data_IF_146714065699
#
_entry.id   IF_146714065699
#
_cell.length_a   1.000
_cell.length_b   1.000
_cell.length_c   1.000
_cell.angle_alpha   90.00
_cell.angle_beta   90.00
_cell.angle_gamma   90.00
#
_symmetry.space_group_name_H-M   'P 1'
#
loop_
_entity.id
_entity.type
_entity.pdbx_description
1 polymer ?
#
# COMPACT_ATOMS: atom_id res chain seq x y z
N UNK A 1 -4.55 -12.52 41.01
CA UNK A 1 -3.90 -10.91 41.20
C UNK A 1 -2.57 -10.67 40.50
N UNK A 2 -1.70 -11.45 41.39
CA UNK A 2 -0.31 -10.46 41.25
C UNK A 2 0.29 -10.96 39.76
N UNK A 3 0.18 -12.22 39.03
CA UNK A 3 0.68 -12.81 38.00
C UNK A 3 0.38 -12.42 36.68
N UNK A 4 -1.41 -11.90 36.71
CA UNK A 4 -1.98 -11.22 35.39
C UNK A 4 -1.60 -10.02 35.16
N UNK A 5 -0.89 -9.30 35.71
CA UNK A 5 0.06 -8.45 35.45
C UNK A 5 1.47 -8.04 34.64
N UNK A 6 1.58 -9.36 35.06
CA UNK A 6 3.28 -9.55 34.28
C UNK A 6 3.09 -9.81 32.72
N UNK A 7 1.89 -10.20 32.18
CA UNK A 7 1.84 -10.29 30.60
C UNK A 7 0.87 -9.59 29.48
N UNK A 8 1.35 -7.99 30.35
CA UNK A 8 0.35 -7.05 29.58
C UNK A 8 1.25 -6.78 28.68
N UNK A 9 1.30 -5.84 26.97
CA UNK A 9 1.82 -5.52 26.04
C UNK A 9 1.12 -3.83 26.04
N UNK A 10 1.76 -3.12 26.49
CA UNK A 10 1.19 -2.05 25.74
C UNK A 10 2.31 -1.35 24.73
N UNK A 11 1.20 -0.72 23.75
CA UNK A 11 1.56 -0.25 22.47
C UNK A 11 1.05 1.00 22.54
N UNK A 12 1.25 1.68 21.76
CA UNK A 12 0.94 3.30 21.04
C UNK A 12 1.14 3.04 19.17
N UNK A 13 0.09 3.32 18.76
CA UNK A 13 -0.16 3.36 17.48
C UNK A 13 -0.72 4.23 17.05
N UNK A 14 0.64 4.65 16.20
CA UNK A 14 -0.01 6.58 15.74
C UNK A 14 -1.17 6.47 14.75
N UNK A 15 -1.71 7.69 13.92
CA UNK A 15 -2.41 7.67 12.94
C UNK A 15 -1.94 8.96 11.91
N UNK A 16 -2.11 9.36 11.23
CA UNK A 16 -1.84 10.82 10.46
C UNK A 16 -2.63 11.87 11.06
N UNK A 17 -3.64 11.81 12.28
CA UNK A 17 -3.76 13.10 13.00
C UNK A 17 -3.15 13.19 13.57
N UNK A 18 -2.20 14.52 13.39
CA UNK A 18 -1.08 15.21 14.27
C UNK A 18 -1.46 15.55 15.32
N UNK A 19 -2.88 15.94 15.87
CA UNK A 19 -3.37 16.63 17.05
C UNK A 19 -3.49 15.70 17.86
N UNK A 20 -3.43 14.02 17.58
CA UNK A 20 -3.35 13.11 19.10
C UNK A 20 -1.80 12.53 19.37
N UNK A 21 -1.70 12.15 20.03
CA UNK A 21 -0.32 11.26 20.09
C UNK A 21 -0.34 9.66 20.10
N UNK A 22 -1.24 9.64 19.28
CA UNK A 22 -1.34 7.89 18.95
C UNK A 22 -2.33 7.42 20.23
N UNK A 23 -3.24 6.61 19.72
CA UNK A 23 -3.97 5.69 20.25
C UNK A 23 -3.37 4.27 20.85
N UNK A 24 -3.13 4.57 22.63
CA UNK A 24 -3.06 3.31 23.59
C UNK A 24 -3.50 2.64 23.88
N UNK A 25 -2.88 1.25 23.55
CA UNK A 25 -3.77 0.44 23.63
C UNK A 25 -2.99 -0.65 24.58
N UNK A 26 -3.68 -1.64 25.14
CA UNK A 26 -2.92 -2.50 26.84
C UNK A 26 -3.50 -3.90 26.38
N UNK A 27 -2.93 -5.08 25.79
CA UNK A 27 -3.43 -6.30 25.40
C UNK A 27 -2.67 -7.06 26.63
N UNK A 28 -3.60 -8.63 26.97
CA UNK A 28 -2.60 -9.79 27.13
C UNK A 28 -1.67 -10.26 26.17
N UNK A 29 -0.24 -10.15 26.85
CA UNK A 29 0.42 -11.06 26.00
C UNK A 29 0.70 -12.45 26.16
N UNK A 30 1.20 -13.41 25.37
CA UNK A 30 1.68 -14.66 25.51
C UNK A 30 2.71 -14.32 25.14
N UNK A 31 3.88 -14.40 26.18
CA UNK A 31 5.96 -14.67 26.05
C UNK A 31 5.98 -12.92 25.17
N UNK A 32 5.43 -12.08 25.66
CA UNK A 32 5.63 -11.30 24.88
C UNK A 32 5.38 -10.91 23.83
N UNK A 33 3.88 -11.58 23.29
CA UNK A 33 3.35 -11.62 22.01
C UNK A 33 2.16 -10.93 21.63
N UNK A 34 1.49 -10.52 20.86
CA UNK A 34 0.38 -10.31 20.47
C UNK A 34 -0.24 -10.69 18.94
N UNK A 35 -1.60 -10.85 18.60
CA UNK A 35 -1.75 -11.29 17.35
C UNK A 35 -2.20 -9.41 17.10
N UNK A 36 -1.88 -9.43 15.74
CA UNK A 36 -1.99 -7.86 14.61
C UNK A 36 -3.69 -8.15 14.96
N UNK A 37 -4.36 -8.95 14.99
CA UNK A 37 -5.67 -9.48 14.85
C UNK A 37 -6.64 -8.01 15.95
N UNK A 38 -5.67 -8.60 17.22
CA UNK A 38 -6.22 -8.34 18.65
C UNK A 38 -5.97 -7.08 18.83
N UNK A 39 -4.55 -6.33 18.32
CA UNK A 39 -4.22 -5.22 18.41
C UNK A 39 -4.97 -4.13 17.49
N UNK A 40 -5.40 -4.24 16.07
CA UNK A 40 -6.90 -3.87 15.43
C UNK A 40 -7.78 -3.59 15.96
N UNK A 41 -8.07 -4.81 16.53
CA UNK A 41 -8.94 -4.58 17.27
C UNK A 41 -9.73 -3.72 18.55
N UNK A 42 -8.66 -4.05 19.17
CA UNK A 42 -8.48 -3.57 20.26
C UNK A 42 -8.19 -1.18 20.06
N UNK A 43 -7.60 -1.38 19.07
CA UNK A 43 -6.90 0.38 18.82
C UNK A 43 -8.68 0.59 18.31
N UNK A 44 -9.53 -0.10 16.97
CA UNK A 44 -11.22 -0.01 16.77
C UNK A 44 -11.98 0.59 17.88
N UNK A 45 -11.59 -0.38 19.08
CA UNK A 45 -12.83 0.05 20.67
C UNK A 45 -12.35 1.06 20.70
N UNK A 46 -11.15 1.52 20.98
CA UNK A 46 -10.50 2.78 21.78
C UNK A 46 -11.32 3.57 21.06
N UNK A 47 -10.91 3.55 19.62
CA UNK A 47 -11.22 4.61 19.02
C UNK A 47 -13.26 4.86 18.66
N UNK A 48 -13.80 4.08 18.70
CA UNK A 48 -14.98 3.82 18.00
C UNK A 48 -15.12 3.65 17.24
N UNK A 49 -14.08 3.03 16.36
CA UNK A 49 -14.28 2.19 14.79
C UNK A 49 -15.48 1.29 14.74
N UNK A 50 -16.36 1.38 13.86
CA UNK A 50 -17.37 -0.12 13.95
C UNK A 50 -16.11 -1.28 13.04
N UNK A 51 -17.01 -2.24 13.95
CA UNK A 51 -16.12 -3.58 13.63
C UNK A 51 -16.19 -3.96 12.27
N UNK A 52 -17.22 -3.77 11.44
CA UNK A 52 -17.37 -4.03 10.06
C UNK A 52 -16.17 -3.08 9.37
N UNK A 53 -15.54 -2.03 9.87
CA UNK A 53 -14.84 -1.17 9.04
C UNK A 53 -13.32 -1.76 9.20
N UNK A 54 -13.34 -2.70 10.16
CA UNK A 54 -11.61 -3.13 10.75
C UNK A 54 -11.15 -3.43 9.37
N UNK A 55 -11.93 -3.99 8.62
CA UNK A 55 -11.12 -5.00 7.13
C UNK A 55 -11.00 -3.98 6.41
N UNK A 56 -11.03 -2.56 6.55
CA UNK A 56 -10.26 -1.65 5.83
C UNK A 56 -8.97 -0.79 6.39
N UNK A 57 -8.58 -1.24 7.31
CA UNK A 57 -7.43 -0.80 7.82
C UNK A 57 -6.61 -1.73 8.08
N UNK A 58 -5.05 -1.27 8.33
CA UNK A 58 -4.25 -2.11 8.64
C UNK A 58 -3.07 -1.65 9.89
N UNK A 59 -2.31 -2.10 10.69
CA UNK A 59 -1.39 -1.92 11.22
C UNK A 59 -0.06 -2.09 10.57
N UNK A 60 0.63 -1.02 10.36
CA UNK A 60 2.02 -1.20 10.11
C UNK A 60 3.18 -0.86 10.53
N UNK A 61 4.26 -1.45 10.50
CA UNK A 61 5.42 -0.67 10.82
C UNK A 61 5.96 0.30 9.98
N UNK A 62 5.65 1.55 10.84
CA UNK A 62 5.95 2.99 10.00
C UNK A 62 4.87 3.84 9.58
N UNK A 63 4.99 4.77 9.82
CA UNK A 63 3.58 5.76 9.40
C UNK A 63 4.14 6.22 7.77
N UNK A 64 4.76 7.16 7.76
CA UNK A 64 5.16 7.76 6.53
C UNK A 64 6.14 6.96 5.31
N UNK A 65 6.78 6.24 6.07
CA UNK A 65 7.44 4.55 5.40
C UNK A 65 7.86 3.72 5.89
N UNK A 66 6.51 2.78 5.73
CA UNK A 66 6.22 1.92 5.72
C UNK A 66 6.49 0.95 5.58
N UNK A 67 7.25 0.16 6.95
CA UNK A 67 8.15 -1.10 6.14
C UNK A 67 7.93 -2.24 6.02
N UNK A 68 6.75 -2.73 6.72
CA UNK A 68 5.48 -3.78 6.94
C UNK A 68 4.21 -3.55 7.41
N UNK A 69 3.41 -4.35 6.39
CA UNK A 69 2.05 -4.42 6.84
C UNK A 69 1.95 -6.01 7.67
N UNK A 70 0.75 -5.94 8.32
CA UNK A 70 1.10 -7.38 9.99
C UNK A 70 -0.62 -7.24 9.59
N UNK A 71 -0.48 -8.67 9.08
CA UNK A 71 -1.77 -9.32 8.30
C UNK A 71 -2.55 -10.17 9.33
N UNK A 72 -3.55 -10.31 9.51
CA UNK A 72 -4.39 -10.63 10.25
C UNK A 72 -3.61 -12.04 11.66
N UNK A 73 -3.14 -12.98 10.85
CA UNK A 73 -2.89 -13.99 11.78
C UNK A 73 -1.45 -13.74 12.12
N UNK A 74 -0.60 -11.92 11.86
CA UNK A 74 0.85 -11.95 12.26
C UNK A 74 0.95 -11.51 13.57
N UNK A 75 2.42 -11.88 14.28
CA UNK A 75 2.70 -11.58 15.43
C UNK A 75 3.45 -10.00 15.56
N UNK A 76 2.84 -9.63 16.72
CA UNK A 76 3.58 -8.35 17.34
C UNK A 76 4.31 -8.69 18.39
N UNK A 77 5.55 -7.88 18.32
CA UNK A 77 6.53 -8.49 19.31
C UNK A 77 6.55 -7.63 20.37
N UNK A 78 6.93 -7.60 21.60
CA UNK A 78 6.68 -6.24 22.58
C UNK A 78 7.91 -4.87 22.81
N UNK A 79 9.14 -5.32 21.82
CA UNK A 79 10.09 -4.17 21.37
C UNK A 79 9.47 -3.47 20.02
N UNK A 80 8.61 -4.13 19.20
CA UNK A 80 7.96 -3.29 18.71
C UNK A 80 7.80 -1.83 18.54
N UNK A 81 8.60 -1.14 17.68
CA UNK A 81 8.43 0.82 17.38
C UNK A 81 7.46 1.00 16.21
N UNK A 82 6.80 2.23 16.53
CA UNK A 82 6.55 2.91 15.44
C UNK A 82 5.29 2.04 14.80
N UNK A 83 4.44 2.27 15.60
CA UNK A 83 3.28 1.28 15.13
C UNK A 83 2.27 1.93 14.54
N UNK A 84 1.16 1.94 13.10
CA UNK A 84 0.65 2.95 13.04
C UNK A 84 -0.55 2.10 12.27
N UNK A 85 -1.92 2.64 12.57
CA UNK A 85 -2.97 2.41 11.71
C UNK A 85 -3.21 3.16 10.58
N UNK A 86 -3.16 2.43 9.23
CA UNK A 86 -3.25 2.88 8.19
C UNK A 86 -4.25 2.43 7.52
N UNK A 87 -5.44 2.87 6.61
CA UNK A 87 -5.75 3.15 5.15
C UNK A 87 -5.70 1.97 4.62
N UNK A 88 -6.22 0.70 4.26
CA UNK A 88 -5.59 -0.27 3.32
C UNK A 88 -6.83 -0.99 2.48
N UNK A 89 -7.94 0.20 2.07
CA UNK A 89 -9.04 0.51 1.03
C UNK A 89 -8.87 0.87 -0.22
N UNK A 90 -8.59 -0.14 -1.39
CA UNK A 90 -8.17 1.12 -2.61
C UNK A 90 -9.44 0.71 -3.74
N UNK A 91 -10.56 -0.30 -3.17
CA UNK A 91 -11.80 0.25 -4.12
C UNK A 91 -12.94 1.30 -3.31
N UNK A 92 -12.77 2.08 -4.04
CA UNK A 92 -13.35 3.37 -4.59
C UNK A 92 -15.05 3.00 -3.91
N UNK A 93 -15.54 1.84 -4.32
CA UNK A 93 -17.29 1.73 -3.94
C UNK A 93 -17.17 1.60 -2.53
N UNK A 94 -16.41 0.44 -2.09
CA UNK A 94 -16.14 0.31 -0.76
C UNK A 94 -15.76 1.21 -0.29
N UNK A 95 -14.69 2.10 -0.27
CA UNK A 95 -14.70 3.16 0.42
C UNK A 95 -15.72 4.17 0.79
N UNK A 96 -16.42 4.51 -0.57
CA UNK A 96 -18.03 5.49 -0.50
C UNK A 96 -18.80 5.24 0.45
N UNK A 97 -19.08 3.52 0.63
CA UNK A 97 -20.02 3.09 1.29
C UNK A 97 -19.28 3.53 3.01
N UNK A 98 -18.13 3.10 3.43
CA UNK A 98 -17.42 3.53 4.55
C UNK A 98 -17.83 4.94 5.02
N UNK A 99 -17.55 5.93 4.17
CA UNK A 99 -17.23 6.60 4.35
C UNK A 99 -18.70 8.27 4.89
N UNK A 100 -19.82 6.79 4.50
CA UNK A 100 -21.03 7.32 4.48
C UNK A 100 -21.85 6.66 5.83
N UNK A 101 -21.62 5.88 6.77
CA UNK A 101 -21.70 5.08 7.78
C UNK A 101 -20.95 4.97 9.12
N UNK A 102 -19.62 4.92 8.84
CA UNK A 102 -18.49 5.46 9.28
C UNK A 102 -17.87 6.36 10.08
N UNK A 103 -18.73 7.46 10.83
CA UNK A 103 -17.83 9.03 11.10
C UNK A 103 -16.27 8.65 10.80
N UNK A 104 -16.07 7.88 12.26
CA UNK A 104 -14.61 7.38 12.59
C UNK A 104 -13.75 6.77 11.52
N UNK A 105 -14.34 5.89 10.70
CA UNK A 105 -13.64 5.80 9.61
C UNK A 105 -12.88 6.74 8.39
N UNK A 106 -14.44 7.34 8.59
CA UNK A 106 -14.24 9.05 7.24
C UNK A 106 -13.44 9.76 7.90
N UNK A 107 -12.98 10.34 9.24
CA UNK A 107 -12.01 11.16 9.97
C UNK A 107 -10.56 10.41 9.43
N UNK A 108 -10.78 9.09 9.86
CA UNK A 108 -9.22 8.37 9.76
C UNK A 108 -8.69 8.48 8.37
N UNK A 109 -9.37 8.44 7.08
CA UNK A 109 -9.05 8.61 5.92
C UNK A 109 -8.93 9.61 5.02
N UNK A 110 -9.91 10.54 6.21
CA UNK A 110 -9.59 12.09 5.77
C UNK A 110 -7.58 12.93 6.00
N UNK A 111 -7.69 12.49 7.33
CA UNK A 111 -6.56 12.85 7.64
C UNK A 111 -5.48 11.87 7.31
N UNK A 112 -5.49 10.92 6.65
CA UNK A 112 -4.06 10.40 5.72
C UNK A 112 -4.46 10.93 4.35
N UNK A 113 -5.49 11.31 3.66
CA UNK A 113 -5.62 11.85 2.13
C UNK A 113 -5.30 12.98 2.47
N UNK A 114 -5.56 13.84 3.58
CA UNK A 114 -4.76 15.30 3.80
C UNK A 114 -2.95 15.35 3.98
N UNK A 115 -2.97 14.73 4.66
CA UNK A 115 -1.35 13.84 4.74
C UNK A 115 -0.49 14.06 3.01
N UNK A 116 -1.39 12.72 2.68
CA UNK A 116 -1.05 12.68 1.15
C UNK A 116 -1.06 13.86 -0.02
N UNK A 117 -1.55 14.70 0.28
CA UNK A 117 -1.46 15.94 0.16
C UNK A 117 -0.73 16.70 0.41
N UNK A 118 -0.21 16.86 1.67
CA UNK A 118 0.63 17.66 2.18
C UNK A 118 2.18 17.15 1.88
N UNK A 119 2.32 16.05 1.71
CA UNK A 119 3.79 15.63 1.51
C UNK A 119 3.64 15.61 -0.26
N UNK A 120 3.15 15.82 -1.13
CA UNK A 120 3.22 16.28 -2.69
C UNK A 120 2.64 14.54 -3.32
N UNK A 121 2.30 13.68 -2.38
CA UNK A 121 1.72 12.15 -2.99
C UNK A 121 0.77 12.42 -4.20
N UNK A 122 -0.12 12.96 -3.37
CA UNK A 122 -1.60 13.83 -4.21
C UNK A 122 -1.52 15.20 -4.40
N UNK A 123 -1.27 15.35 -5.98
CA UNK A 123 -1.21 16.71 -6.52
C UNK A 123 -2.47 17.48 -7.28
N UNK A 124 -3.27 18.46 -6.43
CA UNK A 124 -4.53 18.80 -6.84
C UNK A 124 -4.18 19.86 -7.99
N UNK A 125 -4.93 20.08 -8.56
CA UNK A 125 -5.10 21.34 -9.38
C UNK A 125 -5.25 22.84 -8.67
N UNK A 126 -4.69 23.74 -9.15
CA UNK A 126 -4.95 25.00 -8.39
C UNK A 126 -6.80 25.21 -7.66
N UNK A 127 -7.95 25.11 -8.77
CA UNK A 127 -9.04 24.87 -8.63
C UNK A 127 -9.63 23.98 -7.56
N UNK A 128 -8.63 22.30 -7.76
CA UNK A 128 -9.29 21.54 -6.66
C UNK A 128 -8.69 21.77 -5.32
N UNK A 129 -7.17 22.38 -5.02
CA UNK A 129 -6.99 23.04 -4.04
C UNK A 129 -7.97 24.11 -3.33
N UNK A 130 -8.66 25.12 -4.08
CA UNK A 130 -9.26 25.93 -4.06
C UNK A 130 -10.94 25.39 -2.95
N UNK A 131 -10.95 24.16 -3.48
CA UNK A 131 -12.30 23.39 -3.25
C UNK A 131 -11.80 22.85 -2.04
N UNK A 132 -10.73 21.80 -2.18
CA UNK A 132 -10.39 20.80 -0.85
C UNK A 132 -9.69 22.24 0.57
N UNK A 133 -9.66 23.47 0.32
CA UNK A 133 -9.52 24.15 1.50
C UNK A 133 -10.99 24.83 1.99
N UNK A 134 -12.05 24.87 0.80
CA UNK A 134 -13.55 25.11 1.28
C UNK A 134 -13.66 23.91 2.45
N UNK A 135 -13.84 22.91 2.30
CA UNK A 135 -13.82 21.35 3.71
C UNK A 135 -13.14 21.35 4.22
N UNK A 136 -12.00 22.43 4.42
CA UNK A 136 -11.26 22.85 6.19
C UNK A 136 -11.79 23.61 7.16
N UNK A 137 -12.68 24.20 6.54
CA UNK A 137 -13.46 25.23 7.39
C UNK A 137 -14.10 24.89 8.60
N UNK A 138 -13.17 25.66 9.87
CA UNK A 138 -13.49 24.76 10.92
C UNK A 138 -15.19 25.06 11.21
N UNK A 139 -15.82 25.80 10.94
CA UNK A 139 -17.51 26.40 11.11
C UNK A 139 -18.00 24.53 10.28
N UNK A 140 -17.74 25.13 9.15
CA UNK A 140 -18.30 23.72 8.88
C UNK A 140 -17.70 22.31 8.19
N UNK A 141 -16.77 21.67 8.84
CA UNK A 141 -15.81 20.33 8.89
C UNK A 141 -16.73 19.65 7.52
N UNK A 142 -16.09 19.34 6.45
CA UNK A 142 -16.74 18.30 5.49
C UNK A 142 -15.98 17.62 5.27
N UNK A 143 -15.60 16.31 5.85
CA UNK A 143 -14.09 15.25 6.09
C UNK A 143 -14.73 14.38 4.75
N UNK A 144 -15.75 13.81 4.81
CA UNK A 144 -16.49 13.39 3.90
C UNK A 144 -16.34 13.70 2.11
N UNK A 145 -16.89 15.16 2.32
CA UNK A 145 -16.52 15.85 0.62
C UNK A 145 -15.17 16.16 0.23
N UNK A 146 -14.09 16.58 1.26
CA UNK A 146 -12.88 16.44 1.28
C UNK A 146 -12.42 14.94 0.52
N UNK A 147 -12.82 14.16 1.25
CA UNK A 147 -12.26 12.46 1.10
C UNK A 147 -12.81 12.71 -1.36
N UNK A 148 -13.85 12.36 -1.03
CA UNK A 148 -14.59 12.60 -2.76
C UNK A 148 -13.70 13.55 -3.53
N UNK A 149 -12.96 14.46 -2.76
CA UNK A 149 -12.50 15.54 -3.69
C UNK A 149 -10.99 14.62 -4.07
N UNK A 150 -10.46 14.36 -3.30
CA UNK A 150 -9.12 13.44 -2.95
C UNK A 150 -9.63 12.08 -4.08
N UNK A 151 -10.25 11.09 -4.18
CA UNK A 151 -10.72 10.28 -4.60
C UNK A 151 -10.74 10.77 -6.16
N UNK A 152 -11.15 11.75 -7.00
CA UNK A 152 -10.50 12.08 -7.99
C UNK A 152 -9.30 12.50 -8.51
N UNK A 153 -8.45 12.57 -7.78
CA UNK A 153 -6.89 13.18 -7.74
C UNK A 153 -6.39 11.80 -8.18
N UNK A 154 -5.04 11.81 -9.39
CA UNK A 154 -4.59 10.62 -9.93
C UNK A 154 -3.64 10.26 -8.64
N UNK A 155 -3.79 8.99 -8.89
CA UNK A 155 -2.76 8.09 -7.11
C UNK A 155 -3.48 8.02 -5.95
N UNK A 156 -5.10 8.84 -5.94
CA UNK A 156 -5.65 8.58 -4.68
C UNK A 156 -5.36 6.95 -4.24
N UNK A 157 -6.02 5.90 -5.06
CA UNK A 157 -6.20 4.60 -4.62
C UNK A 157 -4.78 3.80 -5.02
N UNK A 158 -3.13 4.51 -4.84
CA UNK A 158 -2.54 3.45 -5.05
C UNK A 158 -1.72 3.76 -3.89
N UNK A 159 -0.32 3.10 -4.21
CA UNK A 159 0.77 2.94 -3.08
C UNK A 159 1.94 3.30 -3.41
N UNK A 160 2.98 4.32 -2.93
CA UNK A 160 4.33 5.21 -3.49
C UNK A 160 4.93 3.94 -2.15
N UNK A 161 6.02 3.47 -3.22
CA UNK A 161 7.36 3.17 -2.43
C UNK A 161 8.53 3.87 -2.61
N UNK A 162 9.04 4.71 -1.69
CA UNK A 162 9.61 6.00 -2.32
C UNK A 162 11.45 5.33 -2.11
N UNK A 163 12.28 5.85 -2.51
CA UNK A 163 13.62 5.51 -2.61
C UNK A 163 13.98 3.86 -2.62
N UNK A 164 13.69 3.49 -4.03
CA UNK A 164 14.10 2.23 -4.70
C UNK A 164 14.95 2.41 -5.59
N UNK A 165 16.47 1.40 -5.03
CA UNK A 165 17.43 1.48 -6.04
C UNK A 165 17.61 0.35 -7.07
N UNK A 166 18.06 0.85 -8.41
CA UNK A 166 17.81 0.32 -9.17
C UNK A 166 19.22 -0.47 -9.04
N UNK A 167 19.29 -2.09 -9.12
CA UNK A 167 21.09 -2.60 -8.11
C UNK A 167 21.69 -3.30 -9.28
N UNK A 168 21.08 -3.32 -10.69
CA UNK A 168 22.08 -3.72 -11.87
C UNK A 168 21.74 -3.11 -13.12
N UNK A 169 22.81 -2.61 -13.70
CA UNK A 169 22.42 -2.34 -15.15
C UNK A 169 22.69 -3.43 -15.98
N UNK A 170 21.32 -3.94 -16.66
CA UNK A 170 20.84 -4.31 -18.28
C UNK A 170 20.82 -3.34 -19.18
N UNK A 171 21.27 -3.83 -20.05
CA UNK A 171 20.93 -2.84 -21.18
C UNK A 171 19.51 -2.69 -21.63
N UNK A 172 18.84 -2.75 -21.38
CA UNK A 172 17.15 -3.20 -21.18
C UNK A 172 16.83 -1.88 -20.29
N UNK A 173 17.70 -1.94 -19.03
CA UNK A 173 17.05 -0.84 -17.71
C UNK A 173 17.97 0.33 -17.89
N UNK A 174 18.83 0.19 -18.90
CA UNK A 174 19.58 1.67 -19.15
C UNK A 174 18.89 2.54 -20.22
N UNK A 175 18.13 1.62 -20.87
CA UNK A 175 17.22 2.75 -21.84
C UNK A 175 15.59 3.51 -21.08
N UNK A 176 15.63 3.39 -19.69
CA UNK A 176 14.38 3.39 -19.29
C UNK A 176 14.93 3.84 -18.16
N UNK A 177 16.06 3.74 -17.28
CA UNK A 177 16.64 4.26 -16.12
C UNK A 177 18.00 4.27 -15.97
N UNK A 178 18.97 5.42 -15.95
CA UNK A 178 20.07 5.26 -15.75
C UNK A 178 20.44 4.76 -14.79
N UNK A 179 22.00 4.11 -14.84
CA UNK A 179 22.33 3.52 -13.96
C UNK A 179 23.51 4.25 -13.05
N UNK A 180 23.71 4.33 -11.86
CA UNK A 180 22.57 4.27 -10.97
C UNK A 180 21.52 4.73 -10.75
N UNK A 181 20.20 4.65 -10.08
CA UNK A 181 19.57 5.49 -9.56
C UNK A 181 18.49 5.03 -8.77
N UNK A 182 17.62 5.98 -7.88
CA UNK A 182 16.59 5.90 -7.57
C UNK A 182 15.46 6.61 -7.66
N UNK A 183 14.65 5.48 -7.36
CA UNK A 183 13.20 5.52 -7.94
C UNK A 183 12.00 5.48 -7.07
N UNK A 184 11.25 6.36 -7.16
CA UNK A 184 9.81 5.91 -6.44
C UNK A 184 8.94 4.88 -7.15
N UNK A 185 8.31 3.66 -6.62
CA UNK A 185 7.80 3.31 -7.41
C UNK A 185 6.38 2.95 -7.01
N UNK A 186 5.31 3.53 -7.84
CA UNK A 186 3.41 3.80 -7.41
C UNK A 186 2.95 2.53 -7.66
N UNK A 187 2.24 1.82 -6.98
CA UNK A 187 1.32 0.93 -7.35
C UNK A 187 -0.06 0.71 -7.07
N UNK A 188 -0.89 0.32 -8.17
CA UNK A 188 -2.05 0.68 -8.52
C UNK A 188 -2.67 -0.67 -9.01
N UNK A 189 -4.08 -0.75 -8.85
CA UNK A 189 -4.88 -2.06 -9.63
C UNK A 189 -4.70 -2.10 -10.53
N UNK A 190 -4.10 -1.07 -11.60
CA UNK A 190 -3.68 -1.29 -13.09
C UNK A 190 -2.69 -1.45 -13.62
N UNK A 191 -1.44 -1.37 -12.68
CA UNK A 191 -0.09 -1.84 -12.26
C UNK A 191 1.26 -1.23 -11.88
N UNK A 192 2.20 -1.03 -12.23
CA UNK A 192 3.60 -0.31 -11.81
C UNK A 192 3.76 1.10 -12.29
N UNK A 193 4.04 2.33 -11.39
CA UNK A 193 4.47 3.32 -12.17
C UNK A 193 5.94 3.72 -11.59
N UNK A 194 7.31 3.36 -12.21
CA UNK A 194 8.35 3.77 -12.07
C UNK A 194 9.02 5.41 -12.33
N UNK A 195 9.31 6.26 -11.03
CA UNK A 195 9.33 7.70 -11.00
C UNK A 195 10.70 8.12 -10.48
N UNK A 196 11.35 8.62 -11.35
CA UNK A 196 12.72 9.21 -11.18
C UNK A 196 12.48 10.75 -11.61
N UNK A 197 13.62 11.81 -10.97
CA UNK A 197 13.44 12.96 -11.01
C UNK A 197 13.22 13.28 -12.90
N UNK A 198 13.63 12.40 -13.72
CA UNK A 198 13.27 13.11 -15.36
C UNK A 198 12.64 12.20 -16.13
N UNK A 199 12.12 11.01 -15.53
CA UNK A 199 11.48 10.13 -16.35
C UNK A 199 10.44 9.34 -15.32
N UNK A 200 9.03 9.19 -15.82
CA UNK A 200 8.37 8.10 -15.44
C UNK A 200 7.95 6.86 -16.79
N UNK A 201 8.04 5.59 -15.66
CA UNK A 201 7.64 5.10 -16.67
C UNK A 201 7.02 3.23 -16.33
N UNK A 202 5.78 3.73 -17.23
CA UNK A 202 4.41 2.66 -16.60
C UNK A 202 4.32 1.26 -17.55
N UNK A 203 3.69 0.65 -16.56
CA UNK A 203 3.88 -1.20 -16.82
C UNK A 203 2.48 -1.91 -16.11
N UNK A 204 1.89 -2.31 -16.53
CA UNK A 204 0.41 -2.78 -16.59
C UNK A 204 0.54 -4.12 -15.82
N UNK A 205 -0.29 -4.64 -15.29
CA UNK A 205 -0.14 -6.00 -14.38
C UNK A 205 0.29 -6.89 -15.81
N UNK A 206 -0.73 -6.94 -16.84
CA UNK A 206 -0.30 -7.26 -17.93
C UNK A 206 0.99 -7.80 -18.58
N UNK A 207 1.66 -6.52 -18.47
CA UNK A 207 2.97 -6.58 -19.38
C UNK A 207 3.98 -7.28 -18.56
N UNK A 208 3.75 -7.71 -16.33
CA UNK A 208 4.54 -8.42 -16.04
C UNK A 208 4.37 -9.73 -16.14
N UNK A 209 5.28 -10.44 -16.53
CA UNK A 209 5.61 -11.71 -16.54
C UNK A 209 5.66 -12.36 -15.45
N UNK A 210 6.46 -12.03 -14.65
CA UNK A 210 6.84 -12.78 -13.23
C UNK A 210 7.65 -11.57 -12.57
N UNK A 211 7.84 -12.20 -11.24
CA UNK A 211 8.91 -11.10 -10.17
C UNK A 211 9.21 -12.15 -9.47
N UNK A 212 10.54 -11.94 -8.80
CA UNK A 212 11.18 -12.59 -8.11
C UNK A 212 11.82 -12.05 -6.64
N UNK A 213 11.47 -11.91 -5.14
CA UNK A 213 11.19 -11.27 -3.83
C UNK A 213 12.28 -12.17 -3.04
N UNK A 214 13.51 -11.39 -2.47
CA UNK A 214 14.37 -12.40 -1.55
C UNK A 214 14.20 -11.47 -0.39
N UNK A 215 13.85 -11.45 0.23
CA UNK A 215 13.68 -11.37 1.86
C UNK A 215 14.81 -10.76 2.55
N UNK A 216 15.80 -11.96 2.25
CA UNK A 216 16.98 -11.57 3.10
C UNK A 216 17.98 -10.60 2.19
N UNK A 217 17.72 -9.94 0.87
CA UNK A 217 18.37 -9.03 0.64
C UNK A 217 17.63 -7.99 0.31
N UNK A 218 16.89 -8.00 0.76
CA UNK A 218 15.44 -6.66 0.73
C UNK A 218 15.61 -6.46 -0.82
N UNK A 219 15.86 -7.08 -1.68
CA UNK A 219 15.70 -6.76 -3.16
C UNK A 219 14.14 -8.21 -4.00
N UNK A 220 13.48 -7.03 -4.98
CA UNK A 220 13.04 -7.80 -6.35
C UNK A 220 12.97 -7.05 -7.23
N UNK A 221 12.63 -8.29 -8.38
CA UNK A 221 13.23 -8.59 -10.01
C UNK A 221 11.89 -8.45 -10.10
N UNK A 222 11.36 -7.45 -10.95
CA UNK A 222 10.34 -7.50 -11.85
C UNK A 222 10.68 -7.92 -13.21
N UNK A 223 10.27 -8.55 -14.04
CA UNK A 223 10.31 -8.87 -15.61
C UNK A 223 9.32 -8.86 -16.26
N UNK A 224 9.27 -7.95 -17.10
CA UNK A 224 7.94 -7.32 -18.20
C UNK A 224 8.18 -8.01 -19.79
N UNK A 225 7.62 -7.84 -20.01
CA UNK A 225 7.58 -8.04 -21.41
C UNK A 225 6.28 -7.22 -22.65
N UNK A 226 7.00 -6.04 -23.40
CA UNK A 226 6.19 -5.38 -23.93
C UNK A 226 6.16 -5.95 -25.56
N UNK A 227 4.93 -5.42 -25.90
CA UNK A 227 4.27 -5.82 -27.29
C UNK A 227 5.80 -5.74 -28.47
N UNK A 228 6.53 -5.41 -28.13
CA UNK A 228 7.80 -5.43 -29.19
C UNK A 228 8.22 -6.63 -29.12
N UNK A 229 8.55 -7.99 -28.33
CA UNK A 229 8.61 -8.74 -27.57
C UNK A 229 10.33 -8.57 -26.94
N UNK A 230 10.41 -6.99 -26.62
CA UNK A 230 11.25 -6.60 -25.80
C UNK A 230 11.07 -7.37 -24.03
N UNK A 231 12.08 -8.04 -23.77
CA UNK A 231 11.88 -8.36 -22.40
C UNK A 231 12.99 -7.10 -21.74
N UNK A 232 12.44 -7.48 -20.34
CA UNK A 232 12.85 -5.81 -19.38
C UNK A 232 12.78 -6.85 -17.99
N UNK A 233 13.97 -6.79 -17.28
CA UNK A 233 13.97 -7.30 -15.98
C UNK A 233 14.62 -6.20 -14.98
N UNK A 234 13.90 -5.13 -14.02
CA UNK A 234 14.22 -4.31 -12.87
C UNK A 234 14.40 -4.84 -12.13
N UNK A 235 15.58 -4.73 -11.16
CA UNK A 235 15.70 -5.27 -9.75
C UNK A 235 16.39 -4.08 -9.31
N UNK A 236 15.15 -4.36 -7.93
CA UNK A 236 15.33 -3.14 -7.27
C UNK A 236 15.85 -3.80 -5.84
N UNK A 237 16.51 -2.49 -5.03
CA UNK A 237 16.47 -2.77 -3.24
C UNK A 237 15.82 -1.70 -3.03
N UNK A 238 14.87 -2.01 -1.72
CA UNK A 238 14.26 -1.52 -0.82
C UNK A 238 14.17 -1.96 0.63
N UNK A 239 14.05 -0.92 1.49
CA UNK A 239 14.01 -1.18 3.07
C UNK A 239 12.26 -1.33 2.84
N UNK A 240 11.39 -1.26 2.09
CA UNK A 240 10.13 -1.52 1.96
C UNK A 240 9.14 -2.53 1.49
N UNK A 241 10.57 -3.63 1.41
CA UNK A 241 10.14 -4.57 0.25
C UNK A 241 9.02 -5.29 1.02
N UNK A 242 8.51 -5.69 1.97
CA UNK A 242 7.62 -6.71 3.02
C UNK A 242 6.46 -5.27 2.52
N UNK A 243 6.33 -4.72 2.92
CA UNK A 243 5.31 -3.39 2.44
C UNK A 243 4.50 -3.23 1.59
N UNK A 244 6.10 -3.10 0.07
CA UNK A 244 5.91 -3.61 -1.77
C UNK A 244 5.05 -4.55 -1.54
N UNK A 245 5.71 -5.87 -1.50
CA UNK A 245 4.81 -7.34 -1.24
C UNK A 245 3.47 -7.22 -0.90
N UNK A 246 3.39 -7.15 0.06
CA UNK A 246 1.78 -6.80 0.60
C UNK A 246 0.72 -6.26 -0.32
N UNK A 247 1.26 -4.31 -0.40
CA UNK A 247 0.60 -3.46 -1.67
C UNK A 247 0.38 -4.13 -2.60
N UNK A 248 1.44 -5.34 -3.59
CA UNK A 248 1.35 -5.52 -4.98
C UNK A 248 0.18 -6.86 -4.75
N UNK A 249 0.23 -7.87 -3.83
CA UNK A 249 -0.43 -8.76 -3.57
C UNK A 249 -2.38 -7.95 -3.12
N UNK A 250 -2.43 -6.41 -2.62
CA UNK A 250 -3.68 -6.28 -2.56
C UNK A 250 -4.29 -5.72 -4.08
N UNK A 251 -3.34 -4.96 -5.33
CA UNK A 251 -3.38 -4.42 -5.83
C UNK A 251 -4.07 -5.80 -7.06
N UNK A 252 -3.22 -7.14 -7.02
CA UNK A 252 -3.62 -8.05 -7.47
C UNK A 252 -4.90 -8.79 -7.30
N UNK A 253 -5.05 -8.45 -6.09
CA UNK A 253 -6.34 -8.92 -5.35
C UNK A 253 -7.46 -8.22 -5.83
N UNK A 254 -7.46 -7.04 -6.22
CA UNK A 254 -8.26 -6.09 -6.86
C UNK A 254 -8.47 -6.34 -8.29
N UNK A 255 -7.43 -6.03 -9.15
CA UNK A 255 -7.43 -6.05 -10.40
C UNK A 255 -8.77 -8.04 -10.27
N UNK A 256 -8.07 -9.10 -9.57
CA UNK A 256 -8.94 -10.35 -9.84
C UNK A 256 -10.28 -9.86 -9.73
N UNK A 257 -10.45 -9.06 -8.86
CA UNK A 257 -12.08 -9.70 -8.40
C UNK A 257 -12.97 -8.31 -9.55
N UNK A 258 -12.59 -7.10 -10.16
CA UNK A 258 -12.83 -6.03 -11.06
C UNK A 258 -12.71 -7.13 -12.44
N UNK A 259 -12.15 -8.04 -12.88
CA UNK A 259 -11.94 -8.68 -13.88
C UNK A 259 -12.70 -9.98 -13.67
N UNK A 260 -13.29 -10.44 -12.78
CA UNK A 260 -13.82 -11.71 -12.54
C UNK A 260 -14.79 -12.10 -13.39
N UNK A 261 -15.31 -11.35 -14.11
CA UNK A 261 -16.59 -11.74 -15.15
C UNK A 261 -15.89 -11.89 -16.44
N UNK A 262 -14.64 -11.97 -16.68
CA UNK A 262 -13.40 -12.24 -17.66
C UNK A 262 -12.92 -13.77 -17.99
N UNK A 263 -12.82 -14.79 -18.47
CA UNK A 263 -12.54 -15.75 -18.82
C UNK A 263 -10.95 -15.42 -18.77
N UNK A 264 -10.48 -14.34 -19.19
CA UNK A 264 -9.25 -13.95 -18.67
C UNK A 264 -8.40 -13.18 -17.69
N UNK A 265 -9.13 -13.48 -16.63
CA UNK A 265 -8.57 -12.92 -15.06
C UNK A 265 -7.06 -13.05 -14.88
N UNK A 266 -6.34 -11.84 -14.89
CA UNK A 266 -5.30 -11.84 -14.24
C UNK A 266 -4.82 -13.32 -12.84
N UNK A 267 -4.08 -13.87 -13.36
CA UNK A 267 -3.70 -15.09 -12.13
C UNK A 267 -2.09 -14.85 -12.25
N UNK A 268 -1.89 -15.37 -10.89
CA UNK A 268 -0.44 -15.08 -10.69
C UNK A 268 -0.38 -16.44 -9.50
N UNK A 269 0.80 -17.59 -10.09
CA UNK A 269 1.16 -18.59 -9.59
C UNK A 269 2.22 -18.87 -8.60
N UNK A 270 2.56 -18.64 -7.24
CA UNK A 270 3.67 -19.01 -6.52
C UNK A 270 4.52 -20.46 -7.47
N UNK A 271 5.55 -20.09 -7.70
CA UNK A 271 6.52 -21.40 -8.87
C UNK A 271 7.51 -22.36 -7.92
N UNK A 272 8.12 -21.16 -7.49
CA UNK A 272 9.45 -21.70 -6.78
C UNK A 272 10.09 -21.14 -5.47
N UNK A 273 10.60 -21.88 -5.07
CA UNK A 273 11.62 -20.64 -4.12
C UNK A 273 13.05 -21.89 -4.16
N UNK A 274 13.47 -20.66 -3.96
CA UNK A 274 14.70 -20.94 -4.66
C UNK A 274 16.14 -21.73 -3.52
N UNK A 275 17.23 -21.85 -3.81
CA UNK A 275 18.08 -22.49 -2.71
C UNK A 275 18.55 -21.18 -2.05
N UNK A 276 18.74 -19.85 -2.61
CA UNK A 276 18.91 -18.50 -1.93
C UNK A 276 17.77 -17.91 -0.97
N UNK A 277 16.54 -18.66 -0.87
CA UNK A 277 15.70 -18.08 -0.36
C UNK A 277 14.38 -17.34 -1.04
N UNK A 278 14.70 -17.23 -2.11
CA UNK A 278 13.90 -15.85 -2.70
C UNK A 278 12.77 -16.60 -3.16
N UNK A 279 11.59 -16.13 -3.40
CA UNK A 279 10.33 -16.86 -3.98
C UNK A 279 10.13 -16.13 -5.52
N UNK A 280 9.83 -17.08 -6.11
CA UNK A 280 9.64 -16.40 -7.88
C UNK A 280 8.41 -16.69 -8.06
N UNK A 281 7.38 -16.15 -8.84
CA UNK A 281 6.25 -15.84 -9.20
C UNK A 281 5.88 -15.66 -10.74
N UNK A 282 5.05 -16.01 -10.96
CA UNK A 282 4.84 -16.08 -12.80
C UNK A 282 3.46 -15.80 -12.79
N UNK A 283 3.16 -14.69 -13.58
CA UNK A 283 1.86 -14.77 -14.10
C UNK A 283 1.21 -15.13 -15.23
N UNK A 284 0.90 -15.91 -15.03
CA UNK A 284 0.12 -17.39 -16.59
C UNK A 284 -0.63 -16.91 -17.28
N UNK A 285 -0.94 -15.59 -16.82
CA UNK A 285 -2.22 -14.83 -18.10
C UNK A 285 -1.56 -13.59 -18.36
N UNK A 286 -0.09 -13.46 -19.09
CA UNK A 286 0.24 -12.34 -19.35
C UNK A 286 -0.12 -11.98 -20.31
N UNK A 287 -0.66 -11.14 -20.88
CA UNK A 287 -1.66 -10.82 -22.37
C UNK A 287 -1.59 -9.63 -22.48
N UNK A 288 0.07 -9.01 -23.72
CA UNK A 288 0.39 -7.80 -23.82
C UNK A 288 -0.85 -7.00 -24.67
N UNK A 289 -1.81 -7.41 -25.59
CA UNK A 289 -2.90 -7.30 -26.37
C UNK A 289 -3.90 -6.43 -24.93
N UNK A 290 -3.73 -7.42 -24.25
CA UNK A 290 -4.80 -6.17 -22.69
C UNK A 290 -4.29 -4.92 -21.80
N UNK A 291 -2.38 -4.98 -22.31
CA UNK A 291 -2.10 -4.19 -21.64
C UNK A 291 -2.21 -2.58 -22.42
N UNK A 292 -2.59 -2.89 -24.07
CA UNK A 292 -3.12 -1.58 -24.43
C UNK A 292 -4.54 -1.09 -23.44
N UNK A 293 -5.11 -1.48 -23.31
CA UNK A 293 -6.56 -1.02 -22.45
C UNK A 293 -5.87 -0.31 -21.62
N UNK A 294 -5.37 -0.53 -20.32
CA UNK A 294 -5.08 -0.63 -19.16
C UNK A 294 -4.00 0.20 -18.98
N UNK A 295 -3.13 0.94 -19.66
CA UNK A 295 -1.73 1.90 -19.93
C UNK A 295 -1.99 3.28 -19.88
N UNK A 296 -3.70 3.70 -20.66
CA UNK A 296 -4.07 4.33 -20.05
C UNK A 296 -4.76 5.16 -18.72
N UNK A 297 -4.41 4.14 -18.24
CA UNK A 297 -5.51 4.48 -16.69
C UNK A 297 -4.04 4.68 -15.61
N UNK A 298 -3.00 4.61 -16.01
CA UNK A 298 -1.65 4.41 -14.68
C UNK A 298 -1.54 5.88 -14.92
#
# INVERSE_FOLDING_TARGET
MAMELQNMLKLTIKTFDTSTPGVKVTLTSQNGTVLSCDVLRKVGDVLGLKKESLCHFVICQGLEAPIRCFKKGDIILDDQQDLSLQKWCFDLKEERNLIQKDPVATNLIFFQAHHDILTGKLKPTKEQEERLRDCLDPDFPADGQYIKLCQNLPGYSSIQISGCNIIESLPTVLAVFPYPSTVDVVLSRFGLNFISVDNSSKFTWYDLMMWCVNHQRQTIVFTFKRHNSQVMSVPLFTKQLQFMTAAMMEMLRLLQTYDSDSDTAFHAEMIVTQEDGSVEWTNCFYDPCKSALYADQL
#
